data_IF_430280821011
#
_entry.id   IF_430280821011
#
_cell.length_a   1.000
_cell.length_b   1.000
_cell.length_c   1.000
_cell.angle_alpha   90.00
_cell.angle_beta   90.00
_cell.angle_gamma   90.00
#
_symmetry.space_group_name_H-M   'P 1'
#
loop_
_entity.id
_entity.type
_entity.pdbx_description
1 polymer ?
#
# COMPACT_ATOMS: atom_id res chain seq x y z
N UNK A 1 -27.40 -50.70 5.42
CA UNK A 1 -26.64 -49.75 4.42
C UNK A 1 -26.13 -48.88 5.00
N UNK A 2 -24.58 -48.39 4.53
CA UNK A 2 -24.28 -47.75 5.27
C UNK A 2 -23.79 -46.17 4.57
N UNK A 3 -23.78 -44.95 4.21
CA UNK A 3 -23.74 -44.23 3.35
C UNK A 3 -22.10 -43.38 4.22
N UNK A 4 -21.18 -43.91 3.62
CA UNK A 4 -20.19 -43.05 3.54
C UNK A 4 -19.74 -41.84 2.68
N UNK A 5 -20.19 -40.48 3.61
CA UNK A 5 -19.66 -39.44 2.69
C UNK A 5 -18.66 -39.34 3.05
N UNK A 6 -17.71 -39.29 2.43
CA UNK A 6 -16.30 -38.93 2.30
C UNK A 6 -15.95 -37.56 3.18
N UNK A 7 -16.00 -37.46 4.32
CA UNK A 7 -14.77 -36.32 4.61
C UNK A 7 -13.83 -35.47 3.83
N UNK A 8 -13.77 -35.11 2.87
CA UNK A 8 -12.92 -34.59 2.03
C UNK A 8 -12.03 -33.42 3.02
N UNK A 9 -11.38 -33.67 4.17
CA UNK A 9 -10.73 -32.51 4.90
C UNK A 9 -10.07 -32.00 3.96
N UNK A 10 -9.90 -31.03 3.89
CA UNK A 10 -9.19 -29.45 3.28
C UNK A 10 -7.99 -29.41 3.82
N UNK A 11 -6.91 -30.15 2.84
CA UNK A 11 -5.26 -29.97 3.50
C UNK A 11 -5.06 -28.68 2.47
N UNK A 12 -4.44 -27.93 3.53
CA UNK A 12 -3.78 -26.44 2.77
C UNK A 12 -2.37 -26.72 1.83
N UNK A 13 -2.49 -26.54 0.73
CA UNK A 13 -1.46 -26.84 -0.32
C UNK A 13 0.12 -26.22 0.13
N UNK A 14 1.10 -27.12 -0.04
CA UNK A 14 2.80 -26.67 0.88
C UNK A 14 2.49 -25.46 -0.05
N UNK A 15 2.47 -23.90 0.52
CA UNK A 15 3.28 -22.84 -0.41
C UNK A 15 4.98 -22.79 -0.40
N UNK A 16 5.84 -23.61 -1.58
CA UNK A 16 7.17 -23.37 -1.50
C UNK A 16 7.33 -22.94 -3.05
N UNK A 17 7.96 -22.24 -3.24
CA UNK A 17 8.71 -20.94 -4.77
C UNK A 17 8.60 -20.09 -5.02
N UNK A 18 7.21 -20.70 -5.98
CA UNK A 18 6.04 -20.33 -6.67
C UNK A 18 5.77 -18.56 -6.04
N UNK A 19 5.46 -18.62 -5.03
CA UNK A 19 5.10 -17.43 -3.77
C UNK A 19 5.87 -16.45 -4.20
N UNK A 20 7.24 -16.44 -4.00
CA UNK A 20 8.34 -15.05 -4.31
C UNK A 20 7.98 -14.09 -5.11
N UNK A 21 8.27 -15.21 -6.85
CA UNK A 21 7.90 -14.60 -7.84
C UNK A 21 6.53 -13.83 -8.22
N UNK A 22 5.57 -13.95 -7.58
CA UNK A 22 4.57 -13.34 -7.62
C UNK A 22 3.79 -12.40 -6.56
N UNK A 23 4.95 -12.48 -5.43
CA UNK A 23 4.93 -11.19 -4.48
C UNK A 23 5.54 -10.24 -5.14
N UNK A 24 7.06 -10.21 -5.94
CA UNK A 24 7.16 -9.41 -6.32
C UNK A 24 6.21 -8.45 -7.27
N UNK A 25 5.55 -9.45 -8.31
CA UNK A 25 4.60 -8.62 -9.29
C UNK A 25 3.47 -8.07 -8.63
N UNK A 26 2.78 -8.81 -7.30
CA UNK A 26 1.69 -8.37 -6.87
C UNK A 26 2.13 -7.25 -6.05
N UNK A 27 3.32 -6.59 -5.78
CA UNK A 27 3.72 -5.71 -5.33
C UNK A 27 3.81 -4.48 -6.33
N UNK A 28 4.96 -5.11 -7.37
CA UNK A 28 4.79 -3.60 -8.62
C UNK A 28 3.09 -3.58 -8.59
N UNK A 29 2.20 -4.64 -8.55
CA UNK A 29 0.93 -3.77 -9.81
C UNK A 29 0.36 -3.07 -8.33
N UNK A 30 0.41 -3.58 -7.35
CA UNK A 30 0.41 -2.78 -5.98
C UNK A 30 0.75 -1.53 -6.10
N UNK A 31 1.83 -0.80 -5.86
CA UNK A 31 2.79 0.23 -6.00
C UNK A 31 2.25 1.03 -7.22
N UNK A 32 2.17 0.32 -8.27
CA UNK A 32 1.37 0.86 -9.76
C UNK A 32 -0.14 1.34 -9.54
N UNK A 33 -0.78 0.60 -8.64
CA UNK A 33 -2.05 0.74 -8.47
C UNK A 33 -2.56 2.17 -7.24
N UNK A 34 -1.09 1.92 -6.46
CA UNK A 34 -1.08 2.78 -5.36
C UNK A 34 -1.10 4.52 -6.09
N UNK A 35 -0.14 3.96 -7.53
CA UNK A 35 0.34 5.75 -7.81
C UNK A 35 -0.51 6.30 -8.79
N UNK A 36 -1.41 5.29 -9.11
CA UNK A 36 -2.67 5.78 -9.97
C UNK A 36 -3.87 6.56 -9.30
N UNK A 37 -3.72 5.95 -7.81
CA UNK A 37 -4.55 6.90 -7.08
C UNK A 37 -4.18 7.87 -6.48
N UNK A 38 -2.68 8.02 -6.17
CA UNK A 38 -2.24 9.53 -5.88
C UNK A 38 -1.96 10.20 -7.05
N UNK A 39 -2.37 9.86 -8.23
CA UNK A 39 -2.34 10.85 -9.51
C UNK A 39 -3.99 11.32 -9.46
N UNK A 40 -4.74 10.24 -8.99
CA UNK A 40 -6.17 11.06 -9.15
C UNK A 40 -6.58 12.23 -8.21
N UNK A 41 -5.73 12.05 -7.05
CA UNK A 41 -5.84 12.76 -5.59
C UNK A 41 -4.98 13.94 -5.98
N UNK A 42 -3.59 14.19 -6.99
CA UNK A 42 -3.15 15.37 -7.44
C UNK A 42 -3.80 16.62 -8.76
N UNK A 43 -4.39 15.61 -9.39
CA UNK A 43 -5.37 16.07 -10.08
C UNK A 43 -6.53 17.09 -9.53
N UNK A 44 -6.61 16.61 -8.32
CA UNK A 44 -7.71 17.56 -7.40
C UNK A 44 -7.06 18.63 -6.97
N UNK A 45 -8.59 19.79 -6.96
CA UNK A 45 -7.90 20.80 -6.40
C UNK A 45 -7.62 20.73 -4.46
N UNK A 46 -6.33 21.51 -3.76
CA UNK A 46 -6.51 21.13 -2.11
C UNK A 46 -7.53 21.91 -2.16
N UNK A 47 -8.36 22.55 -2.07
CA UNK A 47 -9.67 23.23 -1.85
C UNK A 47 -10.55 22.24 -1.43
N UNK A 48 -11.07 21.22 -2.72
CA UNK A 48 -12.05 20.56 -2.71
C UNK A 48 -11.39 19.19 -1.42
N UNK A 49 -10.15 19.36 -1.27
CA UNK A 49 -9.36 18.45 -0.05
C UNK A 49 -10.08 18.24 0.98
N UNK A 50 -11.00 18.02 1.97
CA UNK A 50 -11.09 17.50 3.35
C UNK A 50 -12.05 16.34 3.25
N UNK A 51 -12.11 16.43 5.19
CA UNK A 51 -13.28 15.44 5.33
C UNK A 51 -14.26 15.08 4.79
N UNK A 52 -14.22 13.87 4.57
CA UNK A 52 -16.00 13.11 3.86
C UNK A 52 -15.77 13.71 2.17
N UNK A 53 -14.93 14.10 1.53
CA UNK A 53 -14.53 14.34 0.10
C UNK A 53 -13.87 13.13 -0.70
N UNK A 54 -13.96 12.66 -1.74
CA UNK A 54 -13.70 11.23 -2.40
C UNK A 54 -12.23 11.25 -2.34
N UNK A 55 -11.66 12.83 -3.03
CA UNK A 55 -10.12 12.91 -3.16
C UNK A 55 -9.59 12.40 -1.14
N UNK A 56 -10.29 12.71 -0.44
CA UNK A 56 -9.82 12.19 0.77
C UNK A 56 -9.80 10.88 1.45
N UNK A 57 -11.11 9.97 0.94
CA UNK A 57 -11.34 9.10 0.77
C UNK A 57 -9.69 8.00 0.35
N UNK A 58 -10.09 8.49 -1.26
CA UNK A 58 -9.00 7.98 -1.75
C UNK A 58 -7.37 8.19 -1.17
N UNK A 59 -7.31 9.24 -0.93
CA UNK A 59 -5.90 9.89 0.14
C UNK A 59 -5.67 8.67 1.05
N UNK A 60 -6.66 8.37 2.03
CA UNK A 60 -6.71 7.36 3.00
C UNK A 60 -6.28 5.80 2.74
N UNK A 61 -7.54 5.67 1.74
CA UNK A 61 -6.91 4.15 1.51
C UNK A 61 -5.45 4.24 0.14
N UNK A 62 -5.34 4.96 -0.04
CA UNK A 62 -3.68 5.21 -0.31
C UNK A 62 -2.58 4.64 0.79
N UNK A 63 -2.89 5.47 1.90
CA UNK A 63 -1.82 5.75 3.02
C UNK A 63 -1.82 4.28 3.70
N UNK A 64 -3.30 4.15 4.10
CA UNK A 64 -3.69 2.38 4.29
C UNK A 64 -2.90 1.21 3.69
N UNK A 65 -2.95 1.10 2.66
CA UNK A 65 -2.48 0.51 1.41
C UNK A 65 -1.00 0.58 1.81
N UNK A 66 -0.27 1.45 1.65
CA UNK A 66 0.95 1.65 1.06
C UNK A 66 1.71 1.35 2.63
N UNK A 67 1.13 1.59 3.98
CA UNK A 67 1.29 1.10 5.11
C UNK A 67 1.22 -0.08 5.71
N UNK A 68 0.27 -0.91 4.98
CA UNK A 68 -0.09 -2.22 4.80
C UNK A 68 1.43 -3.11 4.31
N UNK A 69 1.83 -2.55 2.93
CA UNK A 69 2.96 -3.16 2.47
C UNK A 69 3.58 -3.13 3.25
N UNK A 70 4.24 -2.06 4.26
CA UNK A 70 5.43 -2.01 4.89
C UNK A 70 5.39 -3.23 5.72
N UNK A 71 4.32 -3.72 6.25
CA UNK A 71 4.03 -4.09 7.54
C UNK A 71 4.34 -6.26 6.98
N UNK A 72 3.97 -6.10 5.93
CA UNK A 72 4.39 -7.89 4.89
C UNK A 72 5.64 -7.81 5.22
N UNK A 73 6.08 -8.78 5.70
CA UNK A 73 7.44 -9.57 6.09
C UNK A 73 8.33 -10.10 4.76
N UNK A 74 6.68 -10.44 3.91
CA UNK A 74 7.43 -11.02 2.33
C UNK A 74 7.70 -9.97 1.84
N UNK A 75 7.26 -8.53 1.66
CA UNK A 75 7.86 -7.20 0.85
C UNK A 75 9.12 -7.04 1.47
N UNK A 76 9.52 -7.57 2.26
CA UNK A 76 10.66 -6.65 3.35
C UNK A 76 12.40 -6.39 2.34
N UNK A 77 12.25 -7.55 1.68
CA UNK A 77 13.72 -7.69 0.62
C UNK A 77 13.56 -6.55 -0.56
N UNK A 78 12.19 -6.58 -0.66
CA UNK A 78 11.93 -5.01 -1.70
C UNK A 78 11.22 -3.57 -1.55
N UNK A 79 11.86 -3.83 -0.28
CA UNK A 79 11.49 -2.20 0.74
C UNK A 79 12.58 -1.55 1.34
N UNK A 80 14.06 -1.81 0.46
CA UNK A 80 15.11 -1.47 1.09
C UNK A 80 15.15 0.10 0.61
N UNK A 81 14.91 0.40 -0.34
CA UNK A 81 15.19 2.02 -0.74
C UNK A 81 13.89 2.72 0.49
N UNK A 82 13.02 2.64 1.55
CA UNK A 82 12.54 3.26 2.18
C UNK A 82 13.44 3.23 3.77
N UNK A 83 13.67 4.22 4.53
CA UNK A 83 13.98 4.53 5.51
C UNK A 83 13.39 4.11 6.41
N UNK A 84 13.96 3.99 8.11
CA UNK A 84 12.66 3.69 8.76
C UNK A 84 11.54 4.81 9.43
N UNK A 85 12.06 5.95 9.09
CA UNK A 85 11.96 7.10 9.09
C UNK A 85 10.53 7.58 8.69
N UNK A 86 10.52 7.30 7.72
CA UNK A 86 9.51 7.09 6.10
C UNK A 86 8.55 6.18 6.74
N UNK A 87 8.77 5.07 7.19
CA UNK A 87 7.95 4.04 7.30
C UNK A 87 7.48 3.76 8.69
N UNK A 88 7.87 4.74 9.62
CA UNK A 88 7.19 5.32 11.14
C UNK A 88 6.16 6.47 10.17
N UNK A 89 7.00 7.37 9.89
CA UNK A 89 5.92 8.34 9.47
C UNK A 89 4.67 7.90 9.08
N UNK A 90 5.03 7.48 7.74
CA UNK A 90 3.36 6.52 7.32
C UNK A 90 2.16 5.62 7.99
N UNK A 91 3.22 4.98 8.76
CA UNK A 91 2.23 4.24 10.15
C UNK A 91 1.86 4.75 10.51
N UNK A 92 2.43 6.08 11.23
CA UNK A 92 1.15 7.33 12.15
C UNK A 92 0.72 7.98 11.31
N UNK A 93 1.07 7.97 10.14
CA UNK A 93 -0.58 9.05 9.56
C UNK A 93 -1.81 7.69 8.96
N UNK A 94 -0.96 6.38 8.50
CA UNK A 94 -2.29 5.37 8.70
C UNK A 94 -2.48 5.22 10.17
N UNK A 95 -1.99 5.26 11.40
CA UNK A 95 -2.89 5.20 12.52
C UNK A 95 -3.96 6.15 13.20
N UNK A 96 -3.69 7.65 12.11
CA UNK A 96 -4.72 8.84 12.78
C UNK A 96 -5.77 8.28 11.84
N UNK A 97 -5.57 8.71 10.29
CA UNK A 97 -6.45 8.05 9.51
C UNK A 97 -7.42 6.37 9.84
N UNK A 98 -6.98 6.04 10.37
CA UNK A 98 -7.59 5.00 10.67
C UNK A 98 -8.80 5.10 12.15
N UNK A 99 -7.77 5.46 13.33
CA UNK A 99 -8.63 5.19 14.51
C UNK A 99 -9.13 6.84 14.86
N UNK A 100 -8.87 7.71 14.34
CA UNK A 100 -9.16 9.96 14.95
C UNK A 100 -9.88 9.99 14.66
N UNK A 101 -10.77 9.30 13.42
CA UNK A 101 -11.62 9.89 12.70
C UNK A 101 -10.64 11.20 11.80
N UNK A 102 -11.28 11.20 10.56
CA UNK A 102 -10.76 12.50 9.57
C UNK A 102 -10.61 13.93 10.00
N UNK A 103 -11.38 14.02 11.13
CA UNK A 103 -11.51 15.62 12.13
C UNK A 103 -10.14 15.99 12.64
N UNK A 104 -9.06 14.57 12.78
CA UNK A 104 -8.09 15.21 13.65
C UNK A 104 -6.83 15.55 12.85
N UNK A 105 -7.07 15.08 11.84
CA UNK A 105 -5.99 15.29 10.66
C UNK A 105 -5.37 16.80 9.91
N UNK A 106 -4.64 16.80 10.25
CA UNK A 106 -4.07 18.60 9.47
C UNK A 106 -4.47 18.12 7.83
N UNK A 107 -5.83 18.60 7.32
CA UNK A 107 -6.04 18.36 5.81
C UNK A 107 -4.65 18.76 5.20
N UNK A 108 -3.95 19.93 5.19
CA UNK A 108 -2.81 20.63 4.65
C UNK A 108 -1.66 19.36 4.66
N UNK A 109 -1.29 19.22 5.78
CA UNK A 109 -0.31 18.17 6.35
C UNK A 109 -0.50 16.74 5.05
N UNK A 110 -2.16 16.40 5.32
CA UNK A 110 -2.20 14.98 4.41
C UNK A 110 -1.69 15.17 3.04
N UNK A 111 -2.85 16.41 2.34
CA UNK A 111 -2.50 16.50 1.47
C UNK A 111 -1.39 16.90 0.77
N UNK A 112 -0.18 17.23 1.80
CA UNK A 112 1.37 17.73 1.03
C UNK A 112 2.10 15.81 1.46
N UNK A 113 1.85 15.57 2.43
CA UNK A 113 2.08 14.04 2.46
C UNK A 113 2.01 13.29 1.33
N UNK A 114 0.28 12.92 0.76
CA UNK A 114 -0.12 12.43 -0.16
C UNK A 114 0.45 12.54 -1.54
N UNK A 115 0.82 14.22 -1.80
CA UNK A 115 0.54 14.94 -3.19
C UNK A 115 2.11 15.14 -3.84
N UNK A 116 3.24 15.12 -2.55
CA UNK A 116 4.48 15.53 -2.78
C UNK A 116 5.01 14.28 -1.98
N UNK A 117 5.20 13.57 -0.76
CA UNK A 117 6.07 12.93 -0.40
C UNK A 117 5.95 11.27 -0.75
N UNK A 118 4.36 10.90 -1.14
CA UNK A 118 4.25 9.68 -1.21
C UNK A 118 4.32 9.25 -2.79
N UNK A 119 4.22 10.32 -3.60
CA UNK A 119 4.62 9.75 -5.13
C UNK A 119 6.45 9.87 -4.94
N UNK A 120 7.20 10.78 -4.00
CA UNK A 120 8.82 10.42 -4.22
C UNK A 120 8.95 8.84 -3.78
N UNK A 121 8.31 8.37 -2.86
CA UNK A 121 8.29 7.35 -2.70
C UNK A 121 8.25 6.10 -3.09
N UNK A 122 7.32 6.43 -4.29
CA UNK A 122 6.78 5.37 -4.74
C UNK A 122 7.66 5.61 -5.64
N UNK A 123 8.22 5.85 -6.26
CA UNK A 123 9.04 6.18 -7.43
C UNK A 123 10.19 5.08 -7.30
N UNK A 124 10.55 5.95 -6.07
CA UNK A 124 12.36 4.87 -5.34
C UNK A 124 11.91 3.44 -5.41
N UNK A 125 10.52 3.25 -4.94
CA UNK A 125 10.01 1.36 -4.47
C UNK A 125 9.78 0.97 -5.80
N UNK A 126 9.47 1.85 -7.20
CA UNK A 126 9.20 1.14 -8.20
C UNK A 126 10.57 1.09 -8.90
N UNK A 127 11.44 1.79 -9.13
CA UNK A 127 12.87 1.78 -9.47
C UNK A 127 13.49 0.54 -9.13
N UNK A 128 13.50 0.47 -7.70
CA UNK A 128 13.95 -0.15 -7.23
C UNK A 128 13.39 -1.88 -7.33
N UNK A 129 12.21 -1.43 -7.28
CA UNK A 129 11.30 -3.04 -7.53
C UNK A 129 11.39 -3.35 -8.95
N UNK A 130 12.00 -2.05 -10.21
CA UNK A 130 12.09 -2.99 -11.45
C UNK A 130 13.47 -3.86 -11.68
N UNK A 131 14.33 -3.81 -11.16
CA UNK A 131 15.63 -4.30 -10.66
C UNK A 131 16.18 -3.82 -12.21
N UNK A 132 17.68 -4.28 -12.77
CA UNK A 132 18.32 -3.68 -13.78
C UNK A 132 17.62 -4.32 -14.69
N UNK A 133 16.89 -4.32 -15.83
CA UNK A 133 16.38 -4.53 -17.11
C UNK A 133 17.77 -5.26 -17.54
N UNK A 134 17.72 -6.70 -17.85
CA UNK A 134 19.05 -7.33 -18.73
C UNK A 134 18.93 -6.63 -19.81
N UNK A 135 19.79 -5.86 -19.94
CA UNK A 135 20.69 -5.44 -21.52
C UNK A 135 21.56 -6.23 -21.66
#
# INVERSE_FOLDING_TARGET
MNDAESDQRFTPRPRRAAARSHDRENLVEELQAIRRRVQMVSCTSRDSFHDGSDAYDVASMVIIRLAALFERPEFTPYLTAITREERLAIATTRNIAAHTGYKSMNDDLFWAAVTQRVPEILDRLIEESAGPEER
#
